data_IF_970604401085
#
_entry.id   IF_970604401085
#
_cell.length_a   1.000
_cell.length_b   1.000
_cell.length_c   1.000
_cell.angle_alpha   90.00
_cell.angle_beta   90.00
_cell.angle_gamma   90.00
#
_symmetry.space_group_name_H-M   'P 1'
#
loop_
_entity.id
_entity.type
_entity.pdbx_description
1 polymer ?
#
# COMPACT_ATOMS: atom_id res chain seq x y z
N UNK A 1 47.94 -67.00 -34.07
CA UNK A 1 47.02 -67.28 -34.48
C UNK A 1 45.84 -67.50 -32.92
N UNK A 2 46.07 -66.52 -32.17
CA UNK A 2 45.46 -65.99 -31.15
C UNK A 2 44.84 -63.91 -31.42
N UNK A 3 45.63 -63.99 -32.54
CA UNK A 3 45.78 -62.23 -32.39
C UNK A 3 44.51 -62.24 -33.69
N UNK A 4 44.42 -62.67 -34.62
CA UNK A 4 43.46 -63.39 -35.95
C UNK A 4 42.25 -63.67 -35.21
N UNK A 5 42.15 -64.48 -34.07
CA UNK A 5 40.61 -64.80 -33.21
C UNK A 5 40.39 -63.54 -32.49
N UNK A 6 40.86 -62.50 -31.80
CA UNK A 6 40.38 -61.62 -30.91
C UNK A 6 40.09 -59.98 -32.04
N UNK A 7 40.98 -60.39 -33.27
CA UNK A 7 40.35 -59.60 -33.80
C UNK A 7 38.81 -59.63 -34.88
N UNK A 8 38.68 -60.74 -34.95
CA UNK A 8 37.73 -61.87 -35.24
C UNK A 8 36.16 -61.46 -34.58
N UNK A 9 36.71 -61.48 -33.28
CA UNK A 9 35.40 -61.15 -32.18
C UNK A 9 35.14 -59.91 -31.42
N UNK A 10 36.38 -59.34 -31.87
CA UNK A 10 35.97 -57.54 -31.89
C UNK A 10 35.38 -57.06 -32.73
N UNK A 11 35.64 -57.63 -34.26
CA UNK A 11 34.57 -57.39 -35.01
C UNK A 11 33.52 -57.82 -35.63
N UNK A 12 33.05 -59.00 -34.88
CA UNK A 12 31.48 -59.68 -34.79
C UNK A 12 31.05 -59.52 -33.19
N UNK A 13 31.39 -58.24 -32.40
CA UNK A 13 30.89 -57.69 -31.02
C UNK A 13 29.63 -56.99 -31.82
N UNK A 14 28.65 -56.75 -31.62
CA UNK A 14 27.53 -55.75 -31.62
C UNK A 14 27.94 -54.59 -30.77
N UNK A 15 28.72 -53.95 -31.23
CA UNK A 15 29.23 -52.76 -30.85
C UNK A 15 27.90 -51.48 -31.08
N UNK A 16 26.83 -52.05 -32.09
CA UNK A 16 26.04 -51.03 -32.28
C UNK A 16 25.05 -51.31 -31.06
N UNK A 17 24.84 -52.88 -30.46
CA UNK A 17 24.07 -52.69 -29.36
C UNK A 17 24.35 -52.12 -28.43
N UNK A 18 25.57 -52.07 -28.08
CA UNK A 18 26.30 -51.44 -26.64
C UNK A 18 26.38 -49.84 -26.79
N UNK A 19 26.04 -49.33 -28.52
CA UNK A 19 25.79 -47.99 -28.13
C UNK A 19 24.35 -47.46 -28.21
N UNK A 20 23.62 -48.31 -28.74
CA UNK A 20 22.02 -48.40 -28.56
C UNK A 20 21.60 -48.30 -27.22
N UNK A 21 22.55 -49.10 -26.39
CA UNK A 21 22.08 -49.41 -24.67
C UNK A 21 22.49 -48.33 -24.11
N UNK A 22 23.98 -47.66 -24.53
CA UNK A 22 24.43 -46.47 -23.81
C UNK A 22 23.72 -45.26 -24.29
N UNK A 23 22.86 -44.86 -25.53
CA UNK A 23 22.04 -43.97 -25.48
C UNK A 23 20.47 -44.21 -25.13
N UNK A 24 19.75 -45.50 -24.99
CA UNK A 24 18.54 -45.68 -24.23
C UNK A 24 19.26 -45.17 -22.50
N UNK A 25 19.85 -45.43 -21.82
CA UNK A 25 20.12 -45.22 -20.57
C UNK A 25 20.41 -43.40 -20.52
N UNK A 26 21.42 -43.10 -21.45
CA UNK A 26 21.31 -41.69 -21.51
C UNK A 26 19.74 -41.04 -21.65
N UNK A 27 19.32 -41.59 -22.20
CA UNK A 27 17.61 -40.76 -22.94
C UNK A 27 16.47 -41.26 -21.37
N UNK A 28 17.15 -42.40 -20.88
CA UNK A 28 16.62 -42.57 -19.65
C UNK A 28 16.78 -41.48 -18.71
N UNK A 29 18.24 -41.24 -18.24
CA UNK A 29 18.44 -40.46 -17.55
C UNK A 29 17.93 -38.69 -18.15
N UNK A 30 17.48 -38.56 -19.04
CA UNK A 30 17.37 -37.29 -19.73
C UNK A 30 15.81 -36.71 -19.50
N UNK A 31 14.98 -37.83 -19.89
CA UNK A 31 13.49 -37.96 -19.79
C UNK A 31 13.14 -37.75 -17.84
N UNK A 32 14.04 -38.86 -17.06
CA UNK A 32 13.57 -38.63 -15.88
C UNK A 32 14.29 -37.15 -15.35
N UNK A 33 14.93 -36.45 -15.79
CA UNK A 33 15.04 -34.86 -15.48
C UNK A 33 14.05 -33.67 -15.90
N UNK A 34 14.10 -34.46 -17.36
CA UNK A 34 12.51 -33.37 -17.67
C UNK A 34 11.26 -33.54 -17.37
N UNK A 35 10.89 -34.90 -16.52
CA UNK A 35 9.83 -34.93 -15.85
C UNK A 35 9.70 -34.19 -14.75
N UNK A 36 11.20 -34.29 -14.02
CA UNK A 36 11.17 -33.73 -12.99
C UNK A 36 11.20 -32.24 -12.70
N UNK A 37 11.95 -31.59 -14.23
CA UNK A 37 11.69 -29.97 -14.20
C UNK A 37 10.50 -29.83 -14.61
N UNK A 38 9.34 -30.63 -15.52
CA UNK A 38 8.27 -29.98 -15.89
C UNK A 38 7.78 -30.53 -14.47
N UNK A 39 7.75 -31.23 -13.19
CA UNK A 39 6.83 -31.20 -12.49
C UNK A 39 7.12 -30.06 -11.60
N UNK A 40 8.08 -29.49 -11.32
CA UNK A 40 8.67 -28.81 -10.76
C UNK A 40 7.91 -27.03 -11.01
N UNK A 41 8.24 -27.07 -12.44
CA UNK A 41 7.77 -25.88 -13.18
C UNK A 41 6.03 -25.72 -13.44
N UNK A 42 5.47 -27.07 -12.94
CA UNK A 42 3.65 -27.03 -12.81
C UNK A 42 3.69 -26.96 -11.41
N UNK A 43 3.99 -26.86 -10.20
CA UNK A 43 3.93 -26.87 -9.14
C UNK A 43 4.55 -25.06 -9.11
N UNK A 44 5.35 -24.71 -9.34
CA UNK A 44 5.11 -23.25 -9.44
C UNK A 44 4.36 -22.27 -9.95
N UNK A 45 4.24 -22.76 -11.38
CA UNK A 45 2.94 -22.15 -12.02
C UNK A 45 1.36 -22.75 -10.91
N UNK A 46 0.88 -23.44 -10.61
CA UNK A 46 0.14 -23.28 -9.42
C UNK A 46 0.46 -22.58 -8.21
N UNK A 47 1.55 -22.05 -7.61
CA UNK A 47 1.39 -21.43 -6.45
C UNK A 47 1.73 -20.08 -6.74
N UNK A 48 2.39 -19.69 -8.02
CA UNK A 48 2.38 -17.80 -8.86
C UNK A 48 0.66 -18.15 -8.83
N UNK A 49 -0.40 -18.83 -9.52
CA UNK A 49 -1.46 -18.66 -9.51
C UNK A 49 -2.72 -17.88 -8.22
N UNK A 50 -2.00 -19.06 -7.32
CA UNK A 50 -2.67 -18.54 -5.86
C UNK A 50 -1.83 -17.76 -5.33
N UNK A 51 -1.15 -16.81 -5.40
CA UNK A 51 -0.45 -15.79 -5.48
C UNK A 51 -1.22 -14.73 -5.93
N UNK A 52 -1.37 -14.73 -7.24
CA UNK A 52 -2.47 -13.87 -7.81
C UNK A 52 -3.39 -13.75 -7.07
N UNK A 53 -4.19 -14.69 -7.15
CA UNK A 53 -5.82 -14.18 -6.47
C UNK A 53 -5.48 -14.08 -5.07
N UNK A 54 -4.69 -14.29 -3.93
CA UNK A 54 -4.50 -13.54 -3.28
C UNK A 54 -4.08 -12.16 -2.95
N UNK A 55 -3.48 -12.18 -4.11
CA UNK A 55 -3.23 -10.44 -3.96
C UNK A 55 -4.41 -9.94 -4.76
N UNK A 56 -5.14 -10.23 -5.67
CA UNK A 56 -6.42 -9.59 -6.26
C UNK A 56 -7.45 -9.28 -5.15
N UNK A 57 -7.73 -10.63 -4.23
CA UNK A 57 -8.61 -10.29 -3.17
C UNK A 57 -8.18 -9.57 -2.04
N UNK A 58 -6.39 -9.37 -1.63
CA UNK A 58 -6.48 -8.84 -0.49
C UNK A 58 -6.49 -7.02 -0.95
N UNK A 59 -5.98 -6.54 -2.60
CA UNK A 59 -6.21 -5.59 -3.19
C UNK A 59 -7.93 -5.13 -2.71
N UNK A 60 -8.86 -6.01 -3.15
CA UNK A 60 -10.14 -6.17 -3.48
C UNK A 60 -10.99 -5.68 -1.58
N UNK A 61 -10.21 -6.09 -0.49
CA UNK A 61 -10.57 -6.17 0.66
C UNK A 61 -10.16 -4.67 1.19
N UNK A 62 -9.03 -4.14 0.61
CA UNK A 62 -8.90 -2.79 1.58
C UNK A 62 -9.11 -1.32 0.69
N UNK A 63 -9.19 -2.29 -0.45
CA UNK A 63 -9.10 -0.93 -1.77
C UNK A 63 -10.37 0.83 -1.18
N UNK A 64 -11.80 0.36 -0.69
CA UNK A 64 -12.57 1.02 -0.29
C UNK A 64 -12.43 1.91 1.10
N UNK A 65 -11.86 0.76 2.25
CA UNK A 65 -11.37 2.05 3.32
C UNK A 65 -10.23 3.02 3.22
N UNK A 66 -9.26 2.61 1.96
CA UNK A 66 -8.09 3.35 1.29
C UNK A 66 -8.85 4.85 1.03
N UNK A 67 -10.16 4.45 0.29
CA UNK A 67 -10.61 5.44 -0.45
C UNK A 67 -11.20 6.23 0.19
N UNK A 68 -12.33 5.98 1.21
CA UNK A 68 -12.75 6.96 1.95
C UNK A 68 -12.38 7.37 3.12
N UNK A 69 -10.89 7.07 3.53
CA UNK A 69 -10.15 7.25 4.32
C UNK A 69 -9.28 8.12 3.94
N UNK A 70 -8.99 8.45 2.47
CA UNK A 70 -8.11 9.55 1.72
C UNK A 70 -9.33 10.72 1.28
N UNK A 71 -10.79 10.01 1.17
CA UNK A 71 -11.39 11.36 0.79
C UNK A 71 -11.71 12.43 2.47
N UNK A 72 -11.74 11.08 3.36
CA UNK A 72 -12.33 12.08 4.56
C UNK A 72 -10.81 13.28 5.02
N UNK A 73 -9.33 12.71 4.61
CA UNK A 73 -8.45 13.35 4.62
C UNK A 73 -8.59 14.72 4.19
N UNK A 74 -8.58 14.35 2.94
CA UNK A 74 -8.79 15.65 1.75
C UNK A 74 -9.81 16.82 2.79
N UNK A 75 -11.35 16.46 2.49
CA UNK A 75 -12.39 16.99 3.20
C UNK A 75 -11.89 18.02 3.93
N UNK A 76 -11.20 17.38 5.20
CA UNK A 76 -10.77 17.97 6.11
C UNK A 76 -10.18 18.70 6.18
N UNK A 77 -8.91 18.87 5.12
CA UNK A 77 -7.64 19.63 4.95
C UNK A 77 -8.46 20.91 4.08
N UNK A 78 -9.48 20.44 3.11
CA UNK A 78 -10.18 22.00 2.89
C UNK A 78 -10.98 22.56 3.77
N UNK A 79 -11.37 22.38 5.00
CA UNK A 79 -11.78 22.69 5.69
C UNK A 79 -10.87 23.72 6.57
N UNK A 80 -9.80 22.78 6.64
CA UNK A 80 -8.50 23.64 7.65
C UNK A 80 -8.20 24.84 6.41
N UNK A 81 -7.99 24.73 4.90
CA UNK A 81 -7.44 26.01 4.64
C UNK A 81 -8.56 27.02 4.57
N UNK A 82 -10.32 26.44 4.56
CA UNK A 82 -10.84 27.65 4.75
C UNK A 82 -10.91 28.30 5.89
N UNK A 83 -10.89 27.78 6.88
CA UNK A 83 -10.36 28.20 8.23
C UNK A 83 -9.34 29.44 8.27
N UNK A 84 -8.28 28.80 7.80
CA UNK A 84 -7.18 29.59 7.63
C UNK A 84 -7.17 31.17 6.69
N UNK A 85 -7.84 31.18 5.30
CA UNK A 85 -8.25 32.26 5.21
C UNK A 85 -9.44 33.26 5.51
N UNK A 86 -10.00 32.80 6.89
CA UNK A 86 -10.82 34.04 7.74
C UNK A 86 -10.08 34.09 9.17
N UNK A 87 -9.01 33.53 9.60
CA UNK A 87 -7.52 33.89 10.53
C UNK A 87 -6.49 34.52 10.01
N UNK A 88 -6.20 34.04 8.94
CA UNK A 88 -4.82 34.90 8.36
C UNK A 88 -4.78 36.16 7.33
N UNK A 89 -6.41 36.02 6.79
CA UNK A 89 -6.40 36.83 5.25
C UNK A 89 -7.89 37.94 6.16
N UNK A 90 -8.11 38.43 5.08
CA UNK A 90 -9.21 39.80 4.92
C UNK A 90 -11.05 39.14 4.86
N UNK A 91 -10.92 37.81 4.85
CA UNK A 91 -12.05 37.38 5.31
C UNK A 91 -12.88 36.88 7.24
N UNK A 92 -13.34 38.36 7.29
CA UNK A 92 -13.27 38.62 8.50
C UNK A 92 -14.99 37.88 9.03
N UNK A 93 -15.56 36.60 8.34
CA UNK A 93 -16.41 36.00 9.21
C UNK A 93 -15.87 35.14 9.68
N UNK A 94 -17.20 34.47 10.87
CA UNK A 94 -16.97 33.40 12.19
C UNK A 94 -16.15 32.42 11.27
N UNK A 95 -15.72 31.88 11.92
CA UNK A 95 -15.60 30.57 11.81
C UNK A 95 -17.11 29.79 11.87
N UNK A 96 -17.08 28.61 11.26
CA UNK A 96 -18.27 27.18 10.77
C UNK A 96 -17.92 26.12 12.29
N UNK A 97 -19.33 25.82 12.17
CA UNK A 97 -18.71 24.42 13.26
C UNK A 97 -17.71 23.46 12.80
N UNK A 98 -17.82 23.19 11.26
CA UNK A 98 -16.98 22.07 10.65
C UNK A 98 -15.22 23.16 10.58
N UNK A 99 -15.86 24.18 10.09
CA UNK A 99 -14.05 24.70 10.40
C UNK A 99 -13.10 24.65 11.68
N UNK A 100 -13.90 25.27 12.52
CA UNK A 100 -13.36 24.95 14.11
C UNK A 100 -13.65 23.43 14.52
N UNK A 101 -14.20 22.73 14.04
CA UNK A 101 -13.86 21.23 14.12
C UNK A 101 -12.15 20.43 13.92
N UNK A 102 -12.02 21.29 12.27
CA UNK A 102 -10.57 20.73 11.58
C UNK A 102 -9.67 21.62 12.58
N UNK A 103 -10.21 23.04 12.75
CA UNK A 103 -8.93 23.23 13.89
C UNK A 103 -8.43 22.59 14.90
N UNK A 104 -9.77 22.18 15.78
CA UNK A 104 -9.49 21.04 16.84
C UNK A 104 -8.90 19.83 16.45
N UNK A 105 -8.80 19.19 15.80
CA UNK A 105 -8.60 18.18 14.98
C UNK A 105 -6.88 18.14 14.31
N UNK A 106 -6.71 19.43 13.81
CA UNK A 106 -5.22 20.18 13.05
C UNK A 106 -4.05 18.67 13.74
N UNK A 107 -4.44 18.45 14.97
CA UNK A 107 -2.76 17.51 15.36
C UNK A 107 -2.95 16.17 15.20
N UNK A 108 -4.15 16.00 14.65
CA UNK A 108 -4.45 14.05 14.46
C UNK A 108 -4.10 14.01 13.01
N UNK A 109 -3.01 13.10 12.62
CA UNK A 109 -2.14 12.38 11.92
C UNK A 109 -2.40 10.90 12.38
N UNK A 110 -3.60 10.06 11.79
CA UNK A 110 -3.44 9.04 11.87
C UNK A 110 -3.13 8.56 10.42
N UNK A 111 -3.00 7.16 10.13
CA UNK A 111 -2.89 6.82 9.09
C UNK A 111 -3.36 4.99 9.26
N UNK A 112 -4.30 4.64 8.73
CA UNK A 112 -5.22 3.28 8.85
C UNK A 112 -3.83 2.41 7.82
N UNK A 113 -3.38 1.04 9.20
CA UNK A 113 -2.42 0.66 8.62
C UNK A 113 -3.38 -0.66 7.82
N UNK A 114 -3.36 -0.20 6.23
CA UNK A 114 -4.02 -0.69 4.68
C UNK A 114 -2.94 -1.86 4.10
N UNK A 115 -2.16 -2.36 5.42
CA UNK A 115 -1.32 -3.38 4.62
C UNK A 115 -2.04 -4.15 3.52
N UNK A 116 -1.38 -5.05 2.92
CA UNK A 116 -1.69 -5.87 2.27
C UNK A 116 -1.11 -7.13 2.41
N UNK A 117 -1.63 -8.45 3.69
CA UNK A 117 -1.20 -9.17 3.83
C UNK A 117 -0.21 -9.97 3.00
N UNK A 118 -0.77 -10.42 2.06
CA UNK A 118 0.62 -11.36 0.69
C UNK A 118 1.90 -10.96 0.44
N UNK A 119 1.67 -8.83 0.44
CA UNK A 119 2.57 -8.52 0.40
C UNK A 119 3.74 -8.57 1.40
N UNK A 120 3.09 -8.68 3.00
CA UNK A 120 3.75 -8.70 3.81
C UNK A 120 4.82 -10.21 3.90
N UNK A 121 3.90 -11.13 3.45
CA UNK A 121 4.03 -12.61 2.90
C UNK A 121 5.78 -13.00 2.06
N UNK A 122 5.91 -12.45 0.80
CA UNK A 122 6.13 -12.08 -0.20
C UNK A 122 7.24 -11.68 0.25
N UNK A 123 7.19 -10.97 0.96
CA UNK A 123 8.52 -9.73 1.69
C UNK A 123 9.08 -10.61 2.59
N UNK A 124 8.75 -11.35 3.51
CA UNK A 124 8.94 -12.34 4.77
C UNK A 124 10.01 -13.63 4.01
N UNK A 125 9.30 -14.03 2.76
CA UNK A 125 9.52 -15.48 2.55
C UNK A 125 10.61 -15.43 1.33
N UNK A 126 10.57 -14.01 0.87
CA UNK A 126 11.54 -13.99 -0.45
C UNK A 126 11.05 -14.41 -1.81
N UNK A 127 9.60 -14.67 -1.73
CA UNK A 127 8.93 -15.76 -2.98
C UNK A 127 8.73 -14.72 -4.23
N UNK A 128 8.78 -13.34 -4.70
CA UNK A 128 8.79 -12.54 -5.27
C UNK A 128 9.10 -13.05 -7.33
N UNK A 129 10.27 -13.95 -6.59
CA UNK A 129 10.77 -14.39 -7.99
C UNK A 129 9.91 -15.31 -8.62
N UNK A 130 8.92 -16.21 -7.37
CA UNK A 130 7.82 -17.00 -8.42
C UNK A 130 6.75 -15.98 -8.69
N UNK A 131 6.48 -14.45 -9.10
CA UNK A 131 5.56 -14.17 -9.55
C UNK A 131 6.40 -13.99 -11.14
N UNK A 132 6.05 -14.45 -12.33
CA UNK A 132 6.82 -14.31 -13.57
C UNK A 132 6.82 -13.28 -14.17
N UNK A 133 5.58 -12.12 -14.06
CA UNK A 133 4.93 -11.34 -14.53
C UNK A 133 6.61 -9.62 -13.94
N UNK A 134 7.03 -9.52 -14.94
CA UNK A 134 8.29 -8.46 -14.67
C UNK A 134 7.21 -7.24 -14.17
N UNK A 135 5.85 -6.48 -14.82
CA UNK A 135 4.91 -5.83 -14.15
C UNK A 135 4.85 -5.71 -12.52
N UNK A 136 4.16 -7.29 -12.37
CA UNK A 136 3.82 -7.20 -11.15
C UNK A 136 4.81 -7.19 -10.21
N UNK A 137 6.17 -7.67 -10.22
CA UNK A 137 6.95 -7.87 -9.76
C UNK A 137 7.63 -6.00 -9.21
N UNK A 138 7.60 -5.64 -10.16
CA UNK A 138 7.73 -4.19 -10.38
C UNK A 138 6.63 -3.22 -9.63
N UNK A 139 5.34 -3.51 -9.66
CA UNK A 139 4.49 -2.49 -9.17
C UNK A 139 4.59 -3.08 -7.09
N UNK A 140 5.00 -4.34 -7.07
CA UNK A 140 5.08 -5.07 -5.51
C UNK A 140 5.82 -3.99 -5.05
N UNK A 141 7.03 -3.98 -5.92
CA UNK A 141 8.44 -3.39 -5.41
C UNK A 141 7.98 -1.89 -5.08
N UNK A 142 7.28 -1.42 -6.26
CA UNK A 142 7.14 0.36 -5.55
C UNK A 142 6.26 0.27 -4.42
N UNK A 143 5.10 -0.97 -4.25
CA UNK A 143 4.34 -0.30 -3.08
C UNK A 143 4.94 -0.72 -2.04
N UNK A 144 6.32 -1.84 -2.03
CA UNK A 144 6.75 -2.04 -0.88
C UNK A 144 7.54 -0.52 -0.04
N UNK A 145 8.11 0.14 -1.44
CA UNK A 145 9.39 1.24 -1.22
C UNK A 145 8.09 2.50 -0.70
N UNK A 146 6.88 2.62 -1.26
CA UNK A 146 5.73 3.57 -1.06
C UNK A 146 5.33 3.52 0.21
N UNK A 147 5.29 2.19 0.73
CA UNK A 147 4.86 2.25 2.07
C UNK A 147 5.54 2.25 3.11
N UNK A 148 7.09 1.95 2.71
CA UNK A 148 8.32 1.91 4.09
C UNK A 148 8.21 3.48 4.11
N UNK A 149 8.46 4.10 2.75
CA UNK A 149 8.34 5.57 2.98
C UNK A 149 7.24 6.22 3.77
N UNK A 150 6.57 6.15 3.42
CA UNK A 150 5.04 6.32 4.14
C UNK A 150 4.76 6.28 5.64
N UNK A 151 5.28 4.91 6.24
CA UNK A 151 5.33 4.68 7.59
C UNK A 151 6.95 5.39 8.37
N UNK A 152 7.76 6.00 7.90
CA UNK A 152 8.80 6.81 8.50
C UNK A 152 8.30 7.78 8.40
N UNK A 153 7.55 8.61 7.50
CA UNK A 153 7.30 10.12 7.27
C UNK A 153 6.04 9.81 8.35
N UNK A 154 5.25 8.97 8.27
CA UNK A 154 4.17 9.06 9.40
C UNK A 154 4.55 9.22 11.00
N UNK A 155 5.51 8.78 11.16
CA UNK A 155 6.26 8.70 12.48
C UNK A 155 7.27 9.65 12.63
N UNK A 156 7.66 10.36 11.73
CA UNK A 156 8.08 12.17 12.02
C UNK A 156 7.23 13.09 11.76
N UNK A 157 6.15 12.68 11.52
CA UNK A 157 5.26 14.13 11.58
C UNK A 157 4.66 14.12 12.77
N UNK A 158 4.07 12.63 13.50
CA UNK A 158 3.67 12.46 14.76
C UNK A 158 4.30 12.90 16.08
N UNK A 159 5.51 13.38 15.68
CA UNK A 159 6.89 13.60 16.82
C UNK A 159 6.37 15.23 17.98
N UNK A 160 6.01 15.92 16.72
CA UNK A 160 5.72 17.06 17.10
C UNK A 160 4.89 17.95 16.15
N UNK A 161 3.47 17.64 17.13
CA UNK A 161 1.89 18.34 16.42
C UNK A 161 1.51 18.75 17.54
N UNK A 162 1.31 20.38 17.21
CA UNK A 162 0.57 21.13 18.38
C UNK A 162 -0.95 21.08 18.57
N UNK A 163 -1.45 20.28 19.75
CA UNK A 163 -2.56 20.04 20.07
C UNK A 163 -3.74 21.80 20.29
N UNK A 164 -3.59 22.21 19.49
CA UNK A 164 -4.23 23.66 19.77
C UNK A 164 -5.33 23.81 20.70
N UNK A 165 -6.79 22.98 20.70
CA UNK A 165 -7.80 22.94 21.66
C UNK A 165 -7.14 22.65 22.86
N UNK A 166 -6.62 21.98 23.53
CA UNK A 166 -5.60 21.93 24.43
C UNK A 166 -4.34 23.05 25.10
N UNK A 167 -3.62 23.56 24.18
CA UNK A 167 -2.86 24.49 24.44
C UNK A 167 -3.47 26.30 24.25
N UNK A 168 -4.88 26.13 23.61
CA UNK A 168 -5.22 27.76 23.95
C UNK A 168 -6.92 27.15 24.20
N UNK A 169 -7.00 26.48 25.79
CA UNK A 169 -8.67 26.28 26.15
C UNK A 169 -9.79 27.74 25.76
N UNK A 170 -9.21 29.22 25.82
CA UNK A 170 -9.93 29.42 25.77
C UNK A 170 -10.56 30.20 24.66
N UNK A 171 -10.14 29.41 23.51
CA UNK A 171 -10.72 29.83 22.44
C UNK A 171 -11.40 28.39 22.05
N UNK A 172 -11.21 27.52 22.48
CA UNK A 172 -11.85 26.57 22.32
C UNK A 172 -13.25 25.98 23.51
N UNK A 173 -14.31 25.28 22.81
CA UNK A 173 -15.30 24.85 23.90
C UNK A 173 -16.26 23.84 22.96
N UNK A 174 -16.55 22.93 23.43
CA UNK A 174 -17.77 21.84 23.46
C UNK A 174 -18.73 21.45 23.75
N UNK A 175 -19.51 21.83 22.51
CA UNK A 175 -21.08 21.65 22.75
C UNK A 175 -21.86 19.86 23.06
N UNK A 176 -21.95 19.68 24.45
CA UNK A 176 -22.74 17.96 24.14
C UNK A 176 -23.96 17.93 23.26
N UNK A 177 -24.02 16.81 22.13
CA UNK A 177 -25.70 17.33 21.54
C UNK A 177 -26.41 16.66 22.66
N UNK A 178 -27.78 16.25 21.67
CA UNK A 178 -29.03 15.95 22.61
C UNK A 178 -28.63 14.34 22.62
N UNK A 179 -28.14 13.28 21.74
CA UNK A 179 -27.96 11.79 21.83
C UNK A 179 -26.39 11.73 22.23
N UNK A 180 -25.84 11.73 23.37
CA UNK A 180 -24.52 11.44 24.28
C UNK A 180 -24.25 9.95 24.19
N UNK A 181 -24.78 8.95 23.64
CA UNK A 181 -24.86 7.72 23.46
C UNK A 181 -23.10 7.60 22.93
N UNK A 182 -22.89 8.53 22.37
CA UNK A 182 -21.85 8.09 20.81
C UNK A 182 -21.00 9.25 21.02
N UNK A 183 -21.05 10.67 22.37
CA UNK A 183 -20.48 11.70 22.13
C UNK A 183 -18.99 11.64 21.77
N UNK A 184 -18.38 12.12 20.93
CA UNK A 184 -17.28 11.90 20.30
C UNK A 184 -16.98 13.66 19.92
N UNK A 185 -16.55 14.47 20.73
CA UNK A 185 -16.24 15.70 21.12
C UNK A 185 -15.33 16.53 20.05
N UNK A 186 -14.68 15.82 19.62
CA UNK A 186 -13.27 16.36 18.56
C UNK A 186 -13.82 15.59 16.80
N UNK A 187 -14.45 14.80 17.20
CA UNK A 187 -14.75 14.27 15.80
C UNK A 187 -16.30 14.41 15.32
N UNK A 188 -17.21 14.36 15.85
CA UNK A 188 -18.73 14.78 15.39
C UNK A 188 -18.97 16.49 15.20
N UNK A 189 -18.03 17.43 15.17
CA UNK A 189 -18.17 18.59 14.90
C UNK A 189 -19.20 19.23 16.36
N UNK A 190 -19.40 18.95 17.46
CA UNK A 190 -19.53 19.69 18.50
C UNK A 190 -18.82 20.85 18.85
N UNK A 191 -17.57 20.93 18.07
CA UNK A 191 -16.31 22.01 18.40
C UNK A 191 -17.06 23.13 18.14
N UNK A 192 -16.83 24.63 19.11
CA UNK A 192 -16.93 25.94 18.68
C UNK A 192 -15.79 26.74 18.92
N UNK A 193 -15.74 27.61 18.40
CA UNK A 193 -14.39 28.34 18.58
C UNK A 193 -14.77 30.18 18.71
N UNK A 194 -13.90 30.75 19.23
CA UNK A 194 -13.94 32.04 19.27
C UNK A 194 -12.78 32.75 18.36
N UNK A 195 -13.25 33.24 16.98
CA UNK A 195 -12.86 33.48 16.21
C UNK A 195 -12.19 34.55 15.97
N UNK A 196 -12.72 35.50 16.93
CA UNK A 196 -11.77 36.89 17.12
C UNK A 196 -10.70 36.71 18.04
N UNK A 197 -10.50 36.06 19.04
CA UNK A 197 -9.58 35.28 20.00
C UNK A 197 -8.63 34.69 19.50
N UNK A 198 -9.00 33.74 18.39
CA UNK A 198 -7.67 33.01 17.68
C UNK A 198 -7.08 34.33 16.63
N UNK A 199 -8.06 34.96 15.92
CA UNK A 199 -7.16 36.14 14.64
C UNK A 199 -6.40 36.82 16.01
N UNK A 200 -6.74 37.33 16.84
CA UNK A 200 -5.65 38.29 17.84
C UNK A 200 -4.26 37.63 18.36
N UNK A 201 -4.70 36.15 18.53
CA UNK A 201 -3.70 35.42 18.93
C UNK A 201 -2.29 34.49 18.64
N UNK A 202 -0.98 35.69 17.91
CA UNK A 202 0.08 35.16 17.35
C UNK A 202 0.62 33.65 17.90
N UNK A 203 0.48 33.17 19.19
CA UNK A 203 0.93 32.21 19.12
C UNK A 203 -0.18 31.36 18.71
N UNK A 204 -0.99 31.19 18.95
CA UNK A 204 -2.28 30.79 18.05
C UNK A 204 -1.90 30.36 16.71
N UNK A 205 -2.10 31.78 16.12
CA UNK A 205 -1.30 31.54 14.36
C UNK A 205 -0.22 31.10 14.18
N UNK A 206 0.36 31.19 15.07
CA UNK A 206 2.28 30.45 14.73
C UNK A 206 1.57 28.98 14.82
N UNK A 207 1.31 27.98 15.58
CA UNK A 207 1.24 26.74 15.71
C UNK A 207 0.32 26.40 15.01
N UNK A 208 -0.70 27.19 14.95
CA UNK A 208 -1.59 26.39 13.33
C UNK A 208 -0.82 26.55 12.05
N UNK A 209 -0.44 27.38 11.99
CA UNK A 209 0.42 27.46 10.49
C UNK A 209 1.32 26.22 10.51
N UNK A 210 1.75 25.92 11.61
CA UNK A 210 2.57 24.22 11.52
C UNK A 210 1.75 23.55 10.95
N UNK A 211 0.90 23.77 12.01
CA UNK A 211 -0.29 22.28 11.65
C UNK A 211 -0.84 22.14 10.33
N UNK A 212 -0.84 23.65 9.34
CA UNK A 212 -1.62 23.55 8.28
C UNK A 212 -0.35 23.15 7.29
N UNK A 213 1.07 23.37 7.69
CA UNK A 213 2.35 23.07 6.87
C UNK A 213 2.10 21.52 7.02
N UNK A 214 2.25 21.10 8.63
CA UNK A 214 2.37 19.55 8.48
C UNK A 214 1.38 18.64 7.79
N UNK A 215 -0.03 19.45 7.65
CA UNK A 215 -1.19 18.43 6.82
C UNK A 215 -1.08 18.38 5.62
N UNK A 216 -0.65 19.11 5.07
CA UNK A 216 -0.07 19.21 3.82
C UNK A 216 1.09 18.26 2.96
N UNK A 217 2.27 18.22 4.25
CA UNK A 217 2.90 17.28 3.94
C UNK A 217 2.70 15.70 4.16
N UNK A 218 1.66 15.76 5.65
CA UNK A 218 1.18 14.59 5.66
C UNK A 218 0.59 13.99 4.25
N UNK A 219 -0.64 14.78 3.50
CA UNK A 219 -1.07 14.66 2.38
C UNK A 219 -0.29 13.83 0.99
N UNK A 220 0.95 14.24 0.95
CA UNK A 220 2.05 14.44 -0.06
C UNK A 220 3.24 13.40 0.59
N UNK A 221 3.31 13.32 1.45
CA UNK A 221 4.53 12.15 1.95
C UNK A 221 3.91 10.87 2.06
N UNK A 222 2.70 10.80 2.96
CA UNK A 222 2.36 9.51 3.64
C UNK A 222 1.11 9.06 2.51
N UNK A 223 0.21 10.06 2.14
CA UNK A 223 -0.96 9.54 1.50
C UNK A 223 -0.95 9.35 0.19
N UNK A 224 -0.08 10.32 -0.76
CA UNK A 224 -0.21 10.44 -2.46
C UNK A 224 0.77 9.02 -2.83
N UNK A 225 2.05 8.73 -2.23
CA UNK A 225 2.81 7.87 -2.45
C UNK A 225 2.16 6.52 -2.60
N UNK A 226 1.53 6.09 -1.54
CA UNK A 226 0.95 5.21 -1.35
C UNK A 226 0.02 4.32 -1.89
N UNK A 227 -1.29 5.22 -2.05
CA UNK A 227 -2.00 5.60 -3.02
C UNK A 227 -1.77 5.17 -4.74
N UNK A 228 -0.96 6.00 -5.09
CA UNK A 228 -0.66 5.63 -6.59
C UNK A 228 0.04 4.34 -6.96
N UNK A 229 0.96 3.94 -5.78
CA UNK A 229 1.72 2.85 -6.01
C UNK A 229 0.60 1.69 -5.52
N UNK A 230 -0.76 1.71 -5.22
CA UNK A 230 -1.73 0.85 -4.44
C UNK A 230 -2.56 0.76 -6.06
N UNK A 231 -2.89 1.87 -6.65
CA UNK A 231 -3.70 1.68 -8.03
C UNK A 231 -2.87 1.45 -9.42
N UNK A 232 -1.65 1.62 -9.45
CA UNK A 232 -0.33 0.87 -10.36
C UNK A 232 -0.62 -0.50 -10.07
N UNK A 233 -0.88 -0.58 -8.54
CA UNK A 233 -0.46 -2.49 -8.78
C UNK A 233 -2.00 -2.95 -8.82
N UNK A 234 -2.99 -2.56 -8.05
CA UNK A 234 -4.18 -2.84 -8.50
C UNK A 234 -4.37 -2.65 -10.34
N UNK A 235 -4.19 -1.72 -11.02
CA UNK A 235 -4.07 -1.77 -12.81
C UNK A 235 -3.41 -3.24 -13.17
N UNK A 236 -2.41 -3.15 -12.39
CA UNK A 236 -1.11 -4.29 -12.80
C UNK A 236 -1.82 -5.63 -12.74
N UNK A 237 -2.31 -6.06 -11.86
CA UNK A 237 -3.48 -7.39 -11.38
C UNK A 237 -4.38 -7.66 -12.31
N UNK A 238 -5.35 -6.66 -12.57
CA UNK A 238 -6.30 -6.81 -13.44
C UNK A 238 -5.77 -7.08 -14.98
N UNK A 239 -4.41 -6.20 -14.93
CA UNK A 239 -4.09 -6.24 -16.41
C UNK A 239 -3.86 -8.28 -16.75
N UNK A 240 -3.11 -8.29 -15.84
CA UNK A 240 -2.75 -9.89 -16.19
C UNK A 240 -3.67 -10.84 -15.67
N UNK A 241 -4.85 -10.51 -14.67
CA UNK A 241 -5.88 -11.84 -14.87
C UNK A 241 -6.97 -11.21 -15.49
N UNK A 242 -6.83 -10.34 -16.46
CA UNK A 242 -7.87 -10.09 -17.56
C UNK A 242 -9.61 -9.10 -16.81
N UNK A 243 -9.16 -8.74 -15.55
CA UNK A 243 -10.41 -8.34 -14.62
C UNK A 243 -10.35 -7.10 -15.44
N UNK A 244 -11.81 -6.81 -15.82
CA UNK A 244 -12.35 -5.54 -16.29
C UNK A 244 -13.77 -5.13 -15.10
N UNK A 245 -13.21 -3.92 -14.68
CA UNK A 245 -14.45 -3.27 -13.52
C UNK A 245 -14.82 -2.90 -14.69
N UNK A 246 -16.47 -2.99 -14.82
CA UNK A 246 -17.42 -1.87 -15.21
C UNK A 246 -17.28 -0.57 -14.58
N UNK A 247 -17.07 0.57 -14.87
CA UNK A 247 -17.15 1.96 -14.66
C UNK A 247 -18.46 1.50 -13.75
N UNK A 248 -18.43 2.12 -12.55
CA UNK A 248 -19.55 2.55 -11.85
C UNK A 248 -19.91 3.98 -12.08
N UNK A 249 -21.62 3.88 -13.09
CA UNK A 249 -21.62 5.52 -13.83
C UNK A 249 -21.81 6.29 -12.98
N UNK A 250 -21.67 7.60 -13.55
CA UNK A 250 -21.66 8.87 -12.55
C UNK A 250 -22.55 9.16 -12.11
#
# INVERSE_FOLDING_TARGET
MILQRISRAIREQNWFAVSLEFVIVIAGVVIGFQITAWNAARAERSTEAEIMARLHDDIASVGNARWDWAADRTATRELLLSASHKLFGDDLSDLSPSECNALAQSHVFNSPSLALPILAELESTGDLDLIRSERIRTAVTANFLATAWSSEMDTALNHEVFNLSARHPDYFYFVVPDDADNWNPIFDGSARCDTDGMRNDRRFLNELADNISKSGFFEFAVLSGPNDSFLALHEAVDVELGIVHEEEAP
#
